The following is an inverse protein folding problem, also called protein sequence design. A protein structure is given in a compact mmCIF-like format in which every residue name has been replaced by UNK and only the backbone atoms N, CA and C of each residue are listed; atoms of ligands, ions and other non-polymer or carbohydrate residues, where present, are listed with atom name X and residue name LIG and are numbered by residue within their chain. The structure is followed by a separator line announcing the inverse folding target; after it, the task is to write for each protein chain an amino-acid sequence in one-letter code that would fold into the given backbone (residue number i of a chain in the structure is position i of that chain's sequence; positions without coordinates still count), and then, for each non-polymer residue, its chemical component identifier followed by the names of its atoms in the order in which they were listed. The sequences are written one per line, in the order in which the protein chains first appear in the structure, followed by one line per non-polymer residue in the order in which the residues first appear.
data_IF_008084679463
#
_entry.id   IF_008084679463
#
_cell.length_a   1.000
_cell.length_b   1.000
_cell.length_c   1.000
_cell.angle_alpha   90.00
_cell.angle_beta   90.00
_cell.angle_gamma   90.00
#
_symmetry.space_group_name_H-M   'P 1'
#
loop_
_entity.id
_entity.type
_entity.pdbx_description
1 polymer ?
#
# COMPACT_ATOMS: atom_id res chain seq x y z
N UNK A 1 -8.62 24.18 -6.06
CA UNK A 1 -9.77 23.38 -5.10
C UNK A 1 -9.12 23.18 -3.31
N UNK A 2 -10.21 23.65 -2.47
CA UNK A 2 -9.74 23.52 -1.16
C UNK A 2 -9.76 21.76 -0.86
N UNK A 3 -8.76 21.32 0.03
CA UNK A 3 -8.99 19.86 0.43
C UNK A 3 -9.97 19.74 1.54
N UNK A 4 -10.78 18.74 1.44
CA UNK A 4 -12.03 18.41 2.50
C UNK A 4 -11.87 17.41 3.20
N UNK A 5 -11.12 17.51 4.55
CA UNK A 5 -11.37 16.52 5.64
C UNK A 5 -11.84 15.28 5.28
N UNK A 6 -11.27 14.53 5.67
CA UNK A 6 -11.85 13.10 5.61
C UNK A 6 -11.84 12.44 7.13
N UNK A 7 -13.20 11.97 7.10
CA UNK A 7 -13.73 11.58 8.80
C UNK A 7 -12.34 10.45 8.81
N UNK A 8 -11.75 9.28 8.34
CA UNK A 8 -10.76 8.45 7.99
C UNK A 8 -9.83 8.68 8.75
N UNK A 9 -9.20 9.91 8.72
CA UNK A 9 -7.66 10.74 8.63
C UNK A 9 -7.62 10.03 10.10
N UNK A 10 -8.10 10.43 11.46
CA UNK A 10 -7.56 10.08 12.35
C UNK A 10 -7.29 8.15 12.33
N UNK A 11 -8.12 7.69 11.71
CA UNK A 11 -7.80 6.15 11.71
C UNK A 11 -6.65 5.83 11.00
N UNK A 12 -6.73 6.13 9.93
CA UNK A 12 -5.17 6.06 8.72
C UNK A 12 -3.71 6.61 9.85
N UNK A 13 -3.90 7.53 10.36
CA UNK A 13 -2.68 7.95 11.40
C UNK A 13 -2.49 6.74 12.28
N UNK A 14 -3.43 6.52 13.03
CA UNK A 14 -3.52 5.73 14.03
C UNK A 14 -2.99 3.78 13.57
N UNK A 15 -3.96 3.59 12.14
CA UNK A 15 -3.40 2.84 11.53
C UNK A 15 -1.98 2.20 11.38
N UNK A 16 -1.27 3.40 10.28
CA UNK A 16 0.09 3.41 9.90
C UNK A 16 0.96 3.61 11.08
N UNK A 17 0.68 4.12 12.88
CA UNK A 17 1.84 4.00 13.45
C UNK A 17 1.24 2.31 14.27
N UNK A 18 0.63 1.50 14.05
CA UNK A 18 0.38 0.31 14.59
C UNK A 18 0.68 -0.81 13.65
N UNK A 19 0.78 -0.39 12.50
CA UNK A 19 0.77 -1.85 11.85
C UNK A 19 2.34 -1.40 10.68
N UNK A 20 2.70 -2.22 10.04
CA UNK A 20 3.55 -2.35 9.15
C UNK A 20 2.96 -1.58 7.73
N UNK A 21 1.80 -2.63 7.60
CA UNK A 21 0.70 -1.79 6.17
C UNK A 21 -0.07 -1.51 6.35
N UNK A 22 -0.92 -0.96 6.18
CA UNK A 22 -2.35 -0.34 5.54
C UNK A 22 -2.95 -0.22 4.55
N UNK A 23 -3.64 -0.82 4.13
CA UNK A 23 -4.61 -0.80 3.19
C UNK A 23 -5.89 0.01 3.11
N UNK A 24 -6.28 1.11 2.69
CA UNK A 24 -7.25 1.87 2.12
C UNK A 24 -8.26 1.49 1.03
N UNK A 25 -9.09 0.65 0.86
CA UNK A 25 -10.25 0.69 0.28
C UNK A 25 -11.00 1.44 -0.14
N UNK A 26 -11.80 1.14 -1.26
CA UNK A 26 -12.74 1.94 -1.29
C UNK A 26 -13.40 2.28 -2.83
N UNK A 27 -14.31 3.20 -3.64
CA UNK A 27 -15.00 3.47 -4.59
C UNK A 27 -13.54 3.96 -5.91
N UNK A 28 -13.93 4.05 -7.03
CA UNK A 28 -12.64 5.02 -7.64
C UNK A 28 -13.20 6.40 -7.79
N UNK A 29 -12.00 7.68 -8.10
CA UNK A 29 -11.98 8.79 -7.71
C UNK A 29 -12.81 9.32 -6.16
N UNK A 30 -12.64 8.16 -4.95
CA UNK A 30 -13.17 8.81 -3.61
C UNK A 30 -12.21 9.56 -3.03
N UNK A 31 -10.58 9.72 -3.45
CA UNK A 31 -10.00 10.43 -2.94
C UNK A 31 -8.86 10.20 -2.48
N UNK A 32 -8.72 8.37 -2.32
CA UNK A 32 -8.06 7.52 -1.60
C UNK A 32 -6.57 8.05 -1.67
N UNK A 33 -5.78 8.37 -2.71
CA UNK A 33 -4.69 8.78 -3.39
C UNK A 33 -4.74 10.29 -2.49
N UNK A 34 -5.51 11.08 -2.45
CA UNK A 34 -4.98 12.26 -2.12
C UNK A 34 -5.28 12.52 -0.88
N UNK A 35 -5.66 11.42 0.05
CA UNK A 35 -6.07 11.91 1.64
C UNK A 35 -4.36 10.64 1.85
N UNK A 36 -4.13 9.75 1.52
CA UNK A 36 -2.87 9.66 1.61
C UNK A 36 -1.40 10.19 1.80
N UNK A 37 -1.65 10.90 0.28
CA UNK A 37 -0.39 12.09 -0.36
C UNK A 37 -0.14 13.10 1.35
N UNK A 38 -1.77 13.21 1.28
CA UNK A 38 -2.05 14.91 2.44
C UNK A 38 -1.29 14.26 3.81
N UNK A 39 -1.50 13.01 4.18
CA UNK A 39 -1.47 12.54 5.70
C UNK A 39 0.24 12.15 5.53
N UNK A 40 0.60 11.58 4.45
CA UNK A 40 1.90 11.47 4.33
C UNK A 40 3.04 11.90 3.45
N UNK A 41 3.06 13.00 3.41
CA UNK A 41 3.53 13.92 2.81
C UNK A 41 5.25 13.59 1.89
N UNK A 42 5.57 12.71 3.10
CA UNK A 42 7.55 12.30 2.73
C UNK A 42 7.46 10.83 2.03
N UNK A 43 6.14 10.14 1.93
CA UNK A 43 6.04 8.80 1.59
C UNK A 43 6.44 8.60 -0.03
N UNK A 44 6.91 7.74 -0.47
CA UNK A 44 7.50 7.40 -1.97
C UNK A 44 5.98 7.30 -2.50
N UNK A 45 6.22 7.70 -3.75
CA UNK A 45 4.56 7.35 -4.48
C UNK A 45 5.17 6.09 -5.63
N UNK A 46 4.39 5.67 -5.67
CA UNK A 46 4.09 4.11 -6.50
C UNK A 46 3.14 4.19 -7.50
N UNK A 47 2.28 4.32 -8.71
CA UNK A 47 1.46 4.50 -9.33
C UNK A 47 1.06 2.72 -10.14
N UNK A 48 0.77 1.51 -9.64
CA UNK A 48 0.45 0.41 -10.27
C UNK A 48 -0.50 0.08 -11.33
N UNK A 49 -0.95 1.47 -12.04
CA UNK A 49 -1.70 1.38 -13.22
C UNK A 49 -0.57 1.68 -14.12
N UNK A 50 0.67 2.33 -13.98
CA UNK A 50 1.68 3.11 -14.93
C UNK A 50 1.83 1.76 -15.45
N UNK A 51 1.90 1.25 -17.04
CA UNK A 51 2.55 0.28 -17.52
C UNK A 51 4.09 -0.30 -17.50
N UNK A 52 4.50 0.93 -17.44
CA UNK A 52 6.19 0.40 -17.00
C UNK A 52 6.44 -0.27 -15.77
N UNK A 53 5.78 0.68 -14.44
CA UNK A 53 6.19 0.24 -13.19
C UNK A 53 5.44 -1.32 -13.14
N UNK A 54 4.36 -1.57 -13.90
CA UNK A 54 3.87 -2.92 -13.89
C UNK A 54 5.34 -4.15 -14.27
N UNK A 55 5.89 -3.54 -15.78
CA UNK A 55 6.34 -4.54 -17.03
C UNK A 55 7.79 -4.65 -15.35
N UNK A 56 8.38 -3.37 -14.99
CA UNK A 56 9.44 -3.48 -13.86
C UNK A 56 9.11 -4.57 -12.88
N UNK A 57 8.32 -4.17 -12.42
CA UNK A 57 7.09 -4.97 -10.80
C UNK A 57 7.56 -6.51 -11.51
N UNK A 58 6.96 -6.93 -12.85
CA UNK A 58 6.81 -8.71 -13.05
C UNK A 58 8.16 -8.62 -13.55
N UNK A 59 9.40 -7.92 -13.79
CA UNK A 59 10.91 -8.64 -14.41
C UNK A 59 11.04 -8.83 -13.05
N UNK A 60 11.15 -8.19 -11.78
CA UNK A 60 11.91 -8.59 -10.66
C UNK A 60 11.21 -7.74 -9.94
N UNK A 61 10.24 -8.88 -9.21
CA UNK A 61 9.33 -8.16 -7.94
C UNK A 61 9.95 -8.24 -6.90
N UNK A 62 10.94 -9.00 -6.54
CA UNK A 62 11.88 -9.19 -5.43
C UNK A 62 12.60 -7.90 -5.30
N UNK A 63 13.10 -7.22 -6.68
CA UNK A 63 14.27 -6.47 -6.38
C UNK A 63 13.47 -5.13 -6.13
N UNK A 64 12.13 -5.11 -6.78
CA UNK A 64 11.68 -3.84 -7.09
C UNK A 64 11.08 -3.46 -5.57
N UNK A 65 10.46 -4.48 -4.81
CA UNK A 65 10.01 -4.07 -3.28
C UNK A 65 11.28 -4.07 -2.59
N UNK A 66 12.38 -4.19 -2.94
CA UNK A 66 13.37 -4.47 -2.08
C UNK A 66 13.84 -2.79 -2.19
N UNK A 67 13.94 -2.22 -3.25
CA UNK A 67 14.60 -0.98 -3.61
C UNK A 67 13.76 0.19 -3.09
N UNK A 68 12.03 -0.22 -3.06
CA UNK A 68 11.09 0.68 -1.82
C UNK A 68 11.81 1.03 -0.54
N UNK A 69 11.72 2.23 0.01
CA UNK A 69 11.86 2.37 1.40
C UNK A 69 10.31 3.29 2.21
N UNK A 70 9.97 2.26 3.13
CA UNK A 70 8.57 2.79 3.80
C UNK A 70 9.22 4.07 4.51
N UNK A 71 8.35 5.03 4.41
CA UNK A 71 6.96 5.11 4.20
C UNK A 71 6.76 5.25 2.20
N UNK A 72 5.86 4.60 2.01
CA UNK A 72 5.63 4.34 0.90
C UNK A 72 4.24 4.37 0.58
N UNK A 73 3.62 4.71 -0.74
CA UNK A 73 2.12 4.91 -0.92
C UNK A 73 2.38 3.38 -2.53
N UNK A 74 1.30 2.43 -2.43
CA UNK A 74 1.46 1.52 -3.72
C UNK A 74 -0.13 1.86 -3.76
N UNK A 75 -0.38 2.39 -5.26
CA UNK A 75 -1.74 2.53 -5.69
C UNK A 75 -1.80 2.22 -6.70
N UNK A 76 -3.48 1.67 -6.57
CA UNK A 76 -4.56 1.07 -7.40
C UNK A 76 -3.75 -0.64 -7.58
N UNK A 77 -3.85 -1.41 -5.91
CA UNK A 77 -2.48 -2.62 -6.03
C UNK A 77 -3.57 -3.82 -7.05
N UNK A 78 -4.50 -3.47 -6.75
CA UNK A 78 -5.48 -4.83 -7.67
C UNK A 78 -4.81 -4.62 -9.40
N UNK A 79 -4.04 -3.95 -9.77
CA UNK A 79 -3.57 -4.61 -11.44
C UNK A 79 -1.72 -5.19 -10.99
N UNK A 80 -1.45 -5.22 -9.77
CA UNK A 80 -0.67 -5.86 -9.28
C UNK A 80 -0.85 -6.95 -7.92
N UNK A 81 -1.56 -7.64 -7.61
CA UNK A 81 -1.91 -8.06 -6.29
C UNK A 81 -1.10 -9.03 -5.77
N UNK A 82 -0.11 -9.59 -6.55
CA UNK A 82 0.90 -10.46 -6.08
C UNK A 82 2.24 -9.36 -5.15
N UNK A 83 1.73 -7.74 -5.43
CA UNK A 83 2.78 -7.35 -4.93
C UNK A 83 2.90 -7.71 -3.35
N UNK A 84 1.55 -7.58 -2.93
CA UNK A 84 0.93 -7.91 -1.32
C UNK A 84 2.08 -8.96 -0.53
N UNK A 85 2.45 -10.23 -1.45
CA UNK A 85 3.30 -11.36 -1.14
C UNK A 85 5.14 -10.90 -1.00
N UNK A 86 5.61 -9.94 -1.69
CA UNK A 86 6.30 -9.36 -1.27
C UNK A 86 6.67 -8.54 -0.48
N UNK A 87 5.76 -7.69 -0.25
CA UNK A 87 5.53 -6.64 1.20
C UNK A 87 6.08 -7.40 1.90
N UNK A 88 5.25 -8.46 1.95
CA UNK A 88 4.71 -9.60 3.65
C UNK A 88 6.50 -10.14 3.78
N UNK A 89 6.63 -10.84 2.49
CA UNK A 89 8.23 -11.21 2.86
C UNK A 89 9.11 -9.49 3.07
N UNK A 90 9.08 -9.00 2.76
CA UNK A 90 9.64 -7.48 3.35
C UNK A 90 9.50 -7.00 4.71
N UNK A 91 8.48 -7.25 4.71
CA UNK A 91 7.85 -6.30 6.54
C UNK A 91 8.36 -7.70 7.88
N UNK A 92 8.54 -9.14 7.18
CA UNK A 92 9.12 -10.30 7.86
C UNK A 92 10.76 -9.85 8.25
N UNK A 93 11.63 -9.81 7.29
CA UNK A 93 12.95 -9.94 7.18
C UNK A 93 13.30 -8.32 7.27
N UNK A 94 12.22 -7.76 7.87
CA UNK A 94 12.69 -6.16 8.31
C UNK A 94 12.02 -5.97 9.96
N UNK A 95 11.25 -7.16 10.67
CA UNK A 95 10.54 -7.05 11.68
C UNK A 95 11.88 -6.47 12.64
N UNK A 96 11.51 -5.99 13.31
CA UNK A 96 12.09 -4.78 14.87
C UNK A 96 13.12 -3.87 13.82
N UNK A 97 13.29 -3.20 12.95
CA UNK A 97 13.50 -2.16 12.49
C UNK A 97 12.28 -1.19 12.61
N UNK A 98 13.17 -0.01 13.19
CA UNK A 98 11.88 1.58 12.80
C UNK A 98 11.88 1.66 11.79
N UNK A 99 10.80 1.22 10.60
CA UNK A 99 9.90 1.81 9.33
C UNK A 99 9.24 2.50 8.99
N UNK A 100 9.03 3.20 7.94
CA UNK A 100 7.24 3.62 7.68
C UNK A 100 6.42 2.57 7.46
N UNK A 101 5.30 2.98 7.60
CA UNK A 101 4.10 1.99 6.98
C UNK A 101 4.49 2.24 5.16
N UNK A 102 4.02 0.63 4.82
CA UNK A 102 3.53 0.43 3.51
C UNK A 102 2.01 0.90 3.52
N UNK A 103 1.56 1.85 2.43
CA UNK A 103 0.41 2.36 2.41
C UNK A 103 -0.26 2.05 1.20
N UNK A 104 -1.18 1.41 1.04
CA UNK A 104 -1.57 0.45 -0.31
C UNK A 104 -2.89 1.50 -0.31
N UNK A 105 -3.97 1.42 -1.92
CA UNK A 105 -4.74 1.68 -2.20
C UNK A 105 -5.62 0.37 -2.66
N UNK A 106 -6.26 0.35 -3.10
CA UNK A 106 -7.77 -0.17 -4.28
C UNK A 106 -8.75 0.00 -4.19
N UNK A 107 -9.48 -0.22 -5.62
CA UNK A 107 -10.89 -0.06 -5.59
C UNK A 107 -12.01 -1.18 -5.51
N UNK A 108 -11.27 -2.31 -5.49
CA UNK A 108 -12.27 -3.49 -5.37
C UNK A 108 -12.11 -4.52 -4.27
N UNK A 109 -12.71 -4.13 -3.27
CA UNK A 109 -12.93 -4.74 -2.12
C UNK A 109 -12.98 -6.86 -2.61
N UNK A 110 -13.80 -7.62 -3.11
CA UNK A 110 -14.38 -8.36 -3.39
C UNK A 110 -12.70 -9.26 -3.66
N UNK A 111 -12.08 -9.06 -4.89
CA UNK A 111 -11.11 -9.14 -5.35
C UNK A 111 -9.73 -8.89 -4.83
N UNK A 112 -9.46 -7.86 -4.41
CA UNK A 112 -8.63 -7.63 -3.64
C UNK A 112 -8.43 -8.16 -1.79
N UNK A 113 -9.78 -8.26 -1.52
CA UNK A 113 -9.72 -9.32 0.01
C UNK A 113 -9.29 -10.61 -0.55
N UNK A 114 -9.55 -11.47 -1.24
CA UNK A 114 -8.76 -12.52 -1.49
C UNK A 114 -7.72 -12.66 -1.41
N UNK A 115 -6.86 -12.08 -2.52
CA UNK A 115 -5.50 -11.40 -2.31
C UNK A 115 -4.81 -11.66 -1.11
N UNK A 116 -5.12 -10.62 -0.43
CA UNK A 116 -4.87 -9.83 1.05
C UNK A 116 -5.18 -11.12 1.86
N UNK A 117 -6.37 -12.25 2.13
CA UNK A 117 -6.47 -13.16 3.14
C UNK A 117 -5.41 -14.36 3.04
N UNK A 118 -5.37 -14.70 1.28
CA UNK A 118 -4.18 -16.09 0.77
C UNK A 118 -3.09 -15.59 0.96
N UNK A 119 -2.76 -14.37 1.03
CA UNK A 119 -1.65 -13.50 1.22
C UNK A 119 -1.10 -13.26 3.11
N UNK A 120 -2.07 -12.51 3.40
CA UNK A 120 -1.49 -12.47 4.88
C UNK A 120 -2.44 -12.97 5.76
N UNK A 121 -3.20 -14.41 5.57
CA UNK A 121 -3.66 -15.29 6.63
C UNK A 121 -2.36 -16.26 7.56
N UNK A 122 -1.22 -16.12 6.70
CA UNK A 122 -0.47 -16.73 7.25
C UNK A 122 0.74 -16.71 8.54
N UNK A 123 -0.28 -16.91 9.79
CA UNK A 123 0.04 -16.59 11.16
C UNK A 123 -0.71 -15.74 11.74
N UNK A 124 -1.86 -15.98 12.36
CA UNK A 124 -1.89 -15.25 13.82
C UNK A 124 -0.95 -15.86 14.77
#
# INVERSE_FOLDING_TARGET
MRYIKRLIEKQLLAAARSFPAVILTGPRRSGKTTVLRRLFPGAAYVLLEDPDLILRFRADPAAFVAALTPPVILDEIQNAPEVLNYIRTRIDLTAGRKRGPWLLTGSHEAGLMRGVTESMAGRA
#
